data_IF_339902762000
#
_entry.id   IF_339902762000
#
_cell.length_a   1.000
_cell.length_b   1.000
_cell.length_c   1.000
_cell.angle_alpha   90.00
_cell.angle_beta   90.00
_cell.angle_gamma   90.00
#
_symmetry.space_group_name_H-M   'P 1'
#
loop_
_entity.id
_entity.type
_entity.pdbx_description
1 polymer ?
#
# COMPACT_ATOMS: atom_id res chain seq x y z
N UNK A 1 4.37 -18.44 -22.44
CA UNK A 1 4.90 -18.14 -21.82
C UNK A 1 4.18 -19.32 -20.79
N UNK A 2 5.34 -19.72 -20.16
CA UNK A 2 4.90 -21.29 -19.65
C UNK A 2 4.62 -20.90 -17.80
N UNK A 3 3.20 -20.66 -17.27
CA UNK A 3 3.03 -20.60 -15.85
C UNK A 3 3.37 -21.52 -15.22
N UNK A 4 4.52 -21.62 -14.18
CA UNK A 4 4.25 -22.42 -13.27
C UNK A 4 4.08 -22.70 -11.91
N UNK A 5 2.50 -23.20 -11.52
CA UNK A 5 1.48 -23.14 -11.15
C UNK A 5 2.47 -23.99 -9.99
N UNK A 6 2.90 -23.53 -8.92
CA UNK A 6 3.72 -24.35 -7.50
C UNK A 6 2.30 -24.87 -6.81
N UNK A 7 2.54 -26.27 -7.04
CA UNK A 7 1.77 -27.21 -5.94
C UNK A 7 2.32 -27.28 -4.67
N UNK A 8 1.85 -26.90 -3.23
CA UNK A 8 2.08 -27.00 -2.32
C UNK A 8 0.98 -28.25 -1.70
N UNK A 9 1.45 -29.61 -1.67
CA UNK A 9 0.87 -30.87 -1.25
C UNK A 9 0.88 -30.73 0.18
N UNK A 10 -0.31 -30.53 0.82
CA UNK A 10 -0.26 -30.54 2.11
C UNK A 10 -0.64 -32.60 2.29
N UNK A 11 -0.11 -32.87 3.46
CA UNK A 11 0.01 -34.42 3.82
C UNK A 11 -1.45 -34.77 4.56
N UNK A 12 -2.85 -34.01 3.62
CA UNK A 12 -3.99 -34.16 4.40
C UNK A 12 -4.88 -34.38 3.18
N UNK A 13 -4.29 -34.25 1.63
CA UNK A 13 -5.19 -34.33 0.58
C UNK A 13 -6.25 -33.23 0.17
N UNK A 14 -6.08 -31.88 0.91
CA UNK A 14 -6.61 -30.51 0.39
C UNK A 14 -5.88 -29.73 -0.11
N UNK A 15 -5.69 -29.69 -1.50
CA UNK A 15 -5.34 -28.36 -2.12
C UNK A 15 -5.80 -27.26 -1.85
N UNK A 16 -5.67 -26.61 -0.81
CA UNK A 16 -5.67 -25.14 -0.35
C UNK A 16 -4.68 -24.48 -1.46
N UNK A 17 -5.37 -23.79 -2.65
CA UNK A 17 -4.92 -23.24 -3.67
C UNK A 17 -5.17 -21.40 -2.96
N UNK A 18 -3.76 -21.29 -2.57
CA UNK A 18 -3.93 -19.44 -1.82
C UNK A 18 -4.31 -19.23 -3.09
N UNK A 19 -4.94 -18.21 -3.02
CA UNK A 19 -5.36 -17.09 -3.91
C UNK A 19 -3.91 -16.36 -4.15
N UNK A 20 -3.40 -16.37 -5.06
CA UNK A 20 -2.26 -15.38 -4.99
C UNK A 20 -2.56 -13.87 -4.58
N UNK A 21 -1.99 -13.22 -3.96
CA UNK A 21 -2.18 -11.63 -3.78
C UNK A 21 -1.82 -10.52 -4.71
N UNK A 22 -2.68 -9.58 -4.87
CA UNK A 22 -2.17 -8.66 -5.73
C UNK A 22 -2.52 -7.34 -5.12
N UNK A 23 -1.20 -6.62 -5.46
CA UNK A 23 -1.60 -5.31 -4.47
C UNK A 23 -1.56 -4.09 -6.13
N UNK A 24 -2.41 -2.86 -6.05
CA UNK A 24 -1.76 -1.77 -6.76
C UNK A 24 -0.98 -0.62 -5.83
N UNK A 25 0.07 -0.11 -6.20
CA UNK A 25 0.71 1.18 -5.84
C UNK A 25 0.34 2.13 -6.47
N UNK A 26 -0.35 3.03 -5.94
CA UNK A 26 -0.52 4.37 -6.92
C UNK A 26 0.31 5.20 -6.89
N UNK A 27 0.42 5.46 -8.29
CA UNK A 27 1.98 6.61 -8.30
C UNK A 27 1.70 8.00 -8.39
N UNK A 28 1.67 9.20 -8.09
CA UNK A 28 0.98 10.21 -8.34
C UNK A 28 2.67 11.54 -8.68
N UNK A 29 2.65 12.62 -9.63
CA UNK A 29 3.37 13.33 -9.47
C UNK A 29 3.82 13.83 -8.63
N UNK A 30 5.49 13.74 -8.08
CA UNK A 30 6.10 14.28 -6.74
C UNK A 30 6.06 13.40 -5.65
N UNK A 31 5.57 11.76 -6.03
CA UNK A 31 6.03 10.93 -4.51
C UNK A 31 7.27 10.54 -4.25
N UNK A 32 7.42 9.88 -3.04
CA UNK A 32 8.88 10.23 -2.43
C UNK A 32 8.71 8.63 -3.22
N UNK A 33 10.28 8.57 -3.75
CA UNK A 33 10.85 7.08 -4.12
C UNK A 33 10.67 5.79 -3.38
N UNK A 34 11.64 6.32 -2.35
CA UNK A 34 12.02 5.11 -0.74
C UNK A 34 10.69 4.73 -0.62
N UNK A 35 9.25 5.56 -0.48
CA UNK A 35 8.32 4.86 -0.07
C UNK A 35 7.37 4.00 -1.49
N UNK A 36 7.92 4.60 -2.48
CA UNK A 36 7.16 3.70 -3.28
C UNK A 36 7.63 2.47 -3.78
N UNK A 37 9.09 2.53 -4.01
CA UNK A 37 10.00 1.32 -4.50
C UNK A 37 10.54 0.56 -3.57
N UNK A 38 10.72 0.56 -2.09
CA UNK A 38 10.82 -0.30 -1.40
C UNK A 38 9.32 -1.17 -1.37
N UNK A 39 8.42 -1.05 -0.92
CA UNK A 39 6.91 -1.53 -0.74
C UNK A 39 7.01 -2.79 -2.65
N UNK A 40 7.05 -2.18 -3.08
CA UNK A 40 7.41 -3.17 -4.60
C UNK A 40 8.30 -3.84 -4.74
N UNK A 41 9.32 -4.11 -4.41
CA UNK A 41 10.27 -4.43 -4.21
C UNK A 41 10.19 -5.68 -3.00
N UNK A 42 9.78 -5.21 -1.71
CA UNK A 42 9.75 -6.28 -0.67
C UNK A 42 8.69 -7.21 -1.05
N UNK A 43 7.54 -6.70 -1.36
CA UNK A 43 6.48 -7.20 -1.70
C UNK A 43 6.44 -8.42 -2.58
N UNK A 44 6.95 -7.96 -3.89
CA UNK A 44 7.44 -8.85 -5.15
C UNK A 44 8.18 -10.09 -4.65
N UNK A 45 9.74 -9.56 -3.42
CA UNK A 45 10.46 -10.67 -2.92
C UNK A 45 9.76 -11.57 -1.94
N UNK A 46 8.41 -11.41 -1.76
CA UNK A 46 7.38 -12.18 -0.32
C UNK A 46 6.41 -12.77 -1.32
N UNK A 47 6.14 -12.66 -2.88
CA UNK A 47 5.31 -13.48 -3.54
C UNK A 47 4.35 -13.10 -4.39
N UNK A 48 4.32 -11.47 -4.20
CA UNK A 48 3.08 -10.80 -3.90
C UNK A 48 2.71 -10.28 -5.41
N UNK A 49 1.74 -10.26 -5.93
CA UNK A 49 1.93 -9.75 -7.53
C UNK A 49 1.44 -7.96 -7.26
N UNK A 50 2.85 -7.52 -8.16
CA UNK A 50 1.90 -6.07 -7.79
C UNK A 50 2.39 -4.88 -9.27
N UNK A 51 1.22 -4.13 -8.93
CA UNK A 51 1.14 -3.24 -9.83
C UNK A 51 1.49 -1.96 -9.42
N UNK A 52 2.42 -1.30 -10.32
CA UNK A 52 2.52 0.18 -10.15
C UNK A 52 1.35 1.10 -11.13
N UNK A 53 0.86 1.61 -10.63
CA UNK A 53 -0.23 2.60 -11.26
C UNK A 53 -0.12 3.75 -10.83
N UNK A 54 -0.31 4.57 -12.23
CA UNK A 54 -0.28 5.92 -12.29
C UNK A 54 -1.65 6.60 -11.83
N UNK A 55 -1.42 7.64 -11.53
CA UNK A 55 -3.20 8.06 -11.24
C UNK A 55 -3.64 8.83 -12.22
N UNK A 56 -2.96 8.91 -13.88
CA UNK A 56 -3.54 9.68 -14.25
C UNK A 56 -3.15 8.90 -15.93
N UNK A 57 -3.65 9.68 -16.84
CA UNK A 57 -3.72 9.12 -18.61
C UNK A 57 -2.56 8.69 -18.88
N UNK A 58 -1.43 8.88 -18.42
CA UNK A 58 0.28 9.06 -18.57
C UNK A 58 0.62 8.14 -17.51
N UNK A 59 1.20 7.14 -18.38
CA UNK A 59 2.13 6.20 -17.20
C UNK A 59 3.63 6.38 -17.25
N UNK A 60 4.03 7.72 -17.11
CA UNK A 60 5.10 8.36 -17.17
C UNK A 60 4.90 8.95 -15.94
N UNK A 61 5.39 8.46 -14.89
CA UNK A 61 5.04 9.40 -13.65
C UNK A 61 6.59 9.99 -13.14
N UNK A 62 6.90 11.18 -12.64
CA UNK A 62 7.50 11.45 -12.02
C UNK A 62 7.89 11.66 -10.37
N UNK A 63 8.69 11.13 -9.99
CA UNK A 63 9.00 11.38 -8.31
C UNK A 63 9.23 12.67 -7.71
N UNK A 64 9.80 12.80 -6.81
CA UNK A 64 10.11 14.04 -5.69
C UNK A 64 11.32 14.21 -6.30
N UNK A 65 12.04 13.73 -6.79
CA UNK A 65 13.71 14.01 -7.00
C UNK A 65 13.81 13.64 -8.42
N UNK A 66 13.08 14.05 -8.60
CA UNK A 66 13.21 13.92 -10.86
C UNK A 66 13.07 12.14 -11.24
N UNK A 67 13.03 11.28 -10.20
CA UNK A 67 13.35 9.72 -10.65
C UNK A 67 12.31 9.91 -12.09
N UNK A 68 12.35 9.35 -13.21
CA UNK A 68 10.88 9.03 -13.83
C UNK A 68 10.90 7.64 -13.91
N UNK A 69 9.72 7.27 -13.91
CA UNK A 69 8.98 6.14 -13.36
C UNK A 69 8.00 5.14 -14.89
N UNK A 70 8.06 4.20 -15.19
CA UNK A 70 6.97 4.04 -16.25
C UNK A 70 6.30 3.42 -15.63
N UNK A 71 5.14 3.35 -15.14
CA UNK A 71 3.99 2.42 -14.66
C UNK A 71 3.68 1.37 -15.31
N UNK A 72 3.27 0.22 -14.51
CA UNK A 72 2.79 -1.08 -15.35
C UNK A 72 1.27 -0.81 -15.67
N UNK A 73 0.68 0.35 -15.11
CA UNK A 73 -0.84 0.48 -15.43
C UNK A 73 -0.82 2.24 -15.26
N UNK A 74 -2.31 2.53 -15.83
CA UNK A 74 -2.64 3.77 -15.51
C UNK A 74 -4.29 3.31 -14.78
N UNK A 75 -4.36 4.31 -13.72
CA UNK A 75 -5.72 4.16 -13.42
C UNK A 75 -6.88 3.98 -13.90
N UNK A 76 -7.40 4.00 -15.25
CA UNK A 76 -8.63 4.31 -16.18
C UNK A 76 -8.53 2.75 -16.18
N UNK A 77 -7.45 2.18 -16.52
CA UNK A 77 -7.39 0.80 -17.34
C UNK A 77 -7.41 -0.53 -16.18
N UNK A 78 -7.50 0.06 -15.09
CA UNK A 78 -7.28 -0.96 -14.10
C UNK A 78 -8.78 -1.80 -13.45
N UNK A 79 -8.84 -2.66 -13.51
CA UNK A 79 -9.70 -3.43 -12.48
C UNK A 79 -9.60 -3.04 -10.70
N UNK A 80 -10.48 -2.72 -10.41
CA UNK A 80 -9.80 -2.59 -8.79
C UNK A 80 -10.33 -4.12 -7.88
N UNK A 81 -11.50 -4.71 -8.86
CA UNK A 81 -11.45 -5.96 -7.71
C UNK A 81 -10.83 -6.60 -8.01
N UNK A 82 -9.85 -6.98 -8.58
CA UNK A 82 -8.72 -7.97 -9.06
C UNK A 82 -7.46 -7.90 -7.83
N UNK A 83 -7.17 -6.62 -7.43
CA UNK A 83 -6.56 -6.17 -6.11
C UNK A 83 -7.31 -6.84 -4.43
N UNK A 84 -6.29 -7.16 -4.18
CA UNK A 84 -6.48 -7.22 -1.98
C UNK A 84 -6.07 -6.14 -1.87
N UNK A 85 -5.39 -5.36 -1.90
CA UNK A 85 -5.03 -4.07 -1.26
C UNK A 85 -4.69 -2.71 -2.67
N UNK A 86 -4.72 -1.28 -1.69
CA UNK A 86 -4.49 -0.25 -2.14
C UNK A 86 -3.12 0.21 -1.80
N UNK A 87 -1.79 0.57 -2.25
CA UNK A 87 -0.95 1.24 -1.64
C UNK A 87 -1.10 2.89 -2.14
N UNK A 88 -0.66 3.39 -1.59
CA UNK A 88 -0.73 5.37 -1.82
C UNK A 88 0.97 5.87 -0.61
N UNK A 89 2.16 5.85 -1.95
CA UNK A 89 3.20 6.47 -1.37
C UNK A 89 3.22 8.42 -0.90
N UNK A 90 3.68 8.40 -0.28
CA UNK A 90 3.73 9.77 0.25
C UNK A 90 4.52 10.69 -1.41
N UNK A 91 4.94 11.83 -0.31
CA UNK A 91 5.76 12.95 -0.68
C UNK A 91 4.80 14.01 -0.97
N UNK A 92 5.39 15.27 -2.03
CA UNK A 92 4.83 16.59 -1.86
C UNK A 92 3.92 16.46 -2.90
N UNK A 93 3.63 15.22 -3.78
CA UNK A 93 2.49 14.93 -4.60
C UNK A 93 1.36 14.43 -4.36
N UNK A 94 1.45 14.11 -2.86
CA UNK A 94 -0.04 13.54 -2.28
C UNK A 94 -0.70 14.54 -2.37
N UNK A 95 -0.88 15.85 -2.58
CA UNK A 95 -1.72 16.38 -3.08
C UNK A 95 -2.92 15.82 -4.78
N UNK A 96 -1.82 15.00 -5.15
CA UNK A 96 -2.81 15.10 -6.40
C UNK A 96 -3.60 13.97 -6.32
N UNK A 97 -3.55 13.40 -5.08
CA UNK A 97 -4.65 12.05 -4.84
C UNK A 97 -6.06 12.56 -4.70
N UNK A 98 -6.03 13.90 -4.50
CA UNK A 98 -7.48 14.60 -4.26
C UNK A 98 -7.76 14.69 -5.43
N UNK A 99 -7.49 14.84 -6.37
CA UNK A 99 -7.85 15.01 -8.04
C UNK A 99 -8.27 14.21 -8.67
N UNK A 100 -8.12 12.93 -8.24
CA UNK A 100 -8.70 11.34 -8.32
C UNK A 100 -9.96 10.71 -7.87
N UNK A 101 -10.90 11.24 -8.33
CA UNK A 101 -11.91 10.87 -7.90
C UNK A 101 -11.83 8.90 -8.09
N UNK A 102 -11.74 8.57 -9.47
CA UNK A 102 -12.11 7.06 -9.48
C UNK A 102 -10.92 6.57 -8.15
N UNK A 103 -9.70 7.05 -7.34
CA UNK A 103 -8.99 6.50 -6.66
C UNK A 103 -10.06 6.79 -5.61
N UNK A 104 -10.39 7.80 -4.81
CA UNK A 104 -11.05 8.50 -3.68
C UNK A 104 -12.25 7.33 -3.47
N UNK A 105 -12.70 7.07 -4.40
CA UNK A 105 -13.72 6.33 -4.48
C UNK A 105 -13.67 4.93 -4.35
N UNK A 106 -13.23 4.39 -4.42
CA UNK A 106 -11.78 2.71 -4.53
C UNK A 106 -11.47 2.70 -3.07
N UNK A 107 -10.88 3.71 -3.05
CA UNK A 107 -10.00 3.55 -1.55
C UNK A 107 -11.11 3.52 -0.33
N UNK A 108 -12.13 4.51 -0.18
CA UNK A 108 -13.77 4.30 -0.04
C UNK A 108 -13.77 2.99 0.42
N UNK A 109 -14.71 2.54 -0.88
CA UNK A 109 -14.92 0.81 -0.86
C UNK A 109 -14.16 -0.30 -0.25
N UNK A 110 -12.44 -0.08 -0.69
CA UNK A 110 -11.71 -1.21 -0.33
C UNK A 110 -11.56 -0.14 1.51
N UNK A 111 -11.90 0.51 1.81
CA UNK A 111 -11.73 0.87 3.63
C UNK A 111 -13.05 0.06 4.35
N UNK A 112 -14.09 -0.17 3.86
CA UNK A 112 -15.28 -0.54 4.33
C UNK A 112 -15.41 -1.89 4.27
N UNK A 113 -14.95 -2.48 3.02
CA UNK A 113 -14.75 -4.11 3.14
C UNK A 113 -13.66 -4.85 3.85
N UNK A 114 -13.81 -4.85 5.26
CA UNK A 114 -12.66 -5.39 6.13
C UNK A 114 -12.23 -6.29 6.03
N UNK A 115 -12.73 -7.30 5.35
CA UNK A 115 -12.56 -8.91 5.25
C UNK A 115 -11.73 -9.34 4.01
N UNK A 116 -12.05 -8.53 3.24
CA UNK A 116 -11.58 -8.68 1.92
C UNK A 116 -10.15 -8.07 1.37
N UNK A 117 -10.85 -7.03 1.41
CA UNK A 117 -9.94 -5.64 0.81
C UNK A 117 -8.80 -4.71 2.01
N UNK A 118 -8.08 -4.42 1.52
CA UNK A 118 -6.99 -3.05 2.52
C UNK A 118 -6.44 -1.99 1.87
N UNK A 119 -6.20 -1.32 2.86
CA UNK A 119 -5.96 0.06 2.40
C UNK A 119 -4.38 0.46 3.08
N UNK A 120 -3.07 0.77 2.50
CA UNK A 120 -1.97 1.23 2.81
C UNK A 120 -1.30 2.17 2.63
N UNK A 121 -0.80 3.30 3.57
CA UNK A 121 -0.32 4.82 2.76
C UNK A 121 0.73 4.91 4.27
N UNK A 122 1.64 5.85 3.54
CA UNK A 122 2.81 6.38 4.08
C UNK A 122 3.01 8.21 4.37
N UNK A 123 3.99 8.23 4.95
CA UNK A 123 4.14 9.59 5.20
C UNK A 123 2.69 10.64 5.16
N UNK A 124 3.09 11.19 3.95
CA UNK A 124 1.72 12.07 3.62
C UNK A 124 0.31 11.90 3.44
N UNK A 125 0.50 10.75 2.56
CA UNK A 125 -0.81 10.04 2.07
C UNK A 125 -2.14 9.64 3.21
N UNK A 126 -1.69 9.38 4.64
CA UNK A 126 -2.51 8.92 5.54
C UNK A 126 -3.76 10.25 5.65
N UNK A 127 -3.34 11.69 5.30
CA UNK A 127 -4.28 12.82 5.25
C UNK A 127 -5.30 12.53 4.71
N UNK A 128 -4.91 11.50 3.01
CA UNK A 128 -6.40 11.37 2.16
C UNK A 128 -7.15 10.24 2.63
N UNK A 129 -7.01 9.54 3.99
CA UNK A 129 -7.58 8.79 4.53
C UNK A 129 -8.47 9.47 5.61
N UNK A 130 -7.56 10.55 6.19
CA UNK A 130 -8.04 11.42 7.32
C UNK A 130 -9.57 12.61 6.37
N UNK A 131 -9.17 12.61 5.88
CA UNK A 131 -10.27 13.33 4.87
C UNK A 131 -11.29 12.56 4.22
N UNK A 132 -11.22 11.42 4.10
CA UNK A 132 -12.67 10.92 3.63
C UNK A 132 -13.11 10.39 4.81
N UNK A 133 -12.72 10.52 6.38
CA UNK A 133 -13.21 10.05 7.62
C UNK A 133 -12.40 8.66 7.87
N UNK A 134 -11.94 7.91 7.08
CA UNK A 134 -11.65 6.58 7.69
C UNK A 134 -10.99 6.60 8.42
N UNK A 135 -10.26 7.11 8.78
CA UNK A 135 -9.16 6.94 10.15
C UNK A 135 -9.78 7.76 11.22
N UNK A 136 -11.31 7.60 11.53
CA UNK A 136 -11.62 8.55 12.53
C UNK A 136 -12.09 7.35 13.72
N UNK A 137 -11.77 7.11 14.67
CA UNK A 137 -11.40 6.66 15.68
C UNK A 137 -10.34 5.42 15.67
N UNK A 138 -9.40 5.81 14.86
CA UNK A 138 -8.28 4.48 14.35
C UNK A 138 -7.28 4.78 14.77
N UNK A 139 -6.68 3.88 15.00
CA UNK A 139 -5.17 4.28 15.63
C UNK A 139 -3.98 4.80 13.94
N UNK A 140 -3.08 5.53 14.21
CA UNK A 140 -2.76 6.18 13.15
C UNK A 140 -1.47 6.41 12.87
N UNK A 141 -0.25 6.70 12.20
CA UNK A 141 0.93 7.79 11.91
C UNK A 141 0.91 7.96 10.80
N UNK A 142 1.64 9.17 10.27
CA UNK A 142 2.01 9.87 9.33
C UNK A 142 3.10 10.28 9.72
N UNK A 143 3.59 11.55 8.77
CA UNK A 143 4.96 12.39 8.54
C UNK A 143 4.22 13.48 9.27
N UNK A 144 4.97 13.65 10.82
CA UNK A 144 5.08 14.24 11.58
C UNK A 144 4.20 15.68 11.15
N UNK A 145 4.85 16.72 9.99
CA UNK A 145 4.19 17.97 9.60
C UNK A 145 2.60 17.57 9.80
N UNK A 146 1.71 16.39 9.32
CA UNK A 146 0.82 16.19 9.04
C UNK A 146 -0.09 15.40 9.89
N UNK A 147 0.55 15.82 11.17
CA UNK A 147 -0.30 14.95 12.43
C UNK A 147 -1.86 15.56 13.06
N UNK A 148 -1.73 16.88 12.72
CA UNK A 148 -2.86 18.26 12.82
C UNK A 148 -4.03 17.28 12.09
N UNK A 149 -3.51 17.20 10.69
CA UNK A 149 -4.61 16.82 9.55
C UNK A 149 -5.57 15.61 10.08
N UNK A 150 -4.35 14.58 10.52
CA UNK A 150 -4.99 13.18 11.22
C UNK A 150 -5.99 13.46 11.90
N UNK A 151 -5.47 14.46 13.39
CA UNK A 151 -6.61 14.99 14.33
C UNK A 151 -7.66 15.26 14.08
N UNK A 152 -7.60 16.49 13.08
CA UNK A 152 -8.77 16.65 12.50
C UNK A 152 -9.78 15.86 11.73
N UNK A 153 -9.29 14.76 11.55
CA UNK A 153 -9.74 13.20 10.88
C UNK A 153 -10.19 12.49 12.07
N UNK A 154 -10.27 12.91 12.97
CA UNK A 154 -10.75 12.41 14.47
C UNK A 154 -9.71 10.76 14.81
N UNK A 155 -8.57 10.89 13.94
CA UNK A 155 -7.48 9.39 14.27
C UNK A 155 -6.88 9.73 15.85
N UNK A 156 -6.37 8.28 16.31
CA UNK A 156 -5.86 8.59 17.50
C UNK A 156 -4.66 8.09 17.30
N UNK A 157 -3.88 9.27 17.09
CA UNK A 157 -2.38 9.39 16.83
C UNK A 157 -1.77 8.99 17.65
N UNK A 158 -0.59 7.75 17.13
CA UNK A 158 0.38 6.53 17.80
C UNK A 158 2.06 7.42 17.14
N UNK A 159 2.76 6.73 17.58
CA UNK A 159 4.37 6.94 17.61
C UNK A 159 5.19 5.76 17.05
N UNK A 160 4.38 4.85 16.76
CA UNK A 160 5.09 3.55 15.99
C UNK A 160 5.85 3.72 14.92
N UNK A 161 6.89 3.42 14.25
CA UNK A 161 7.24 3.53 12.91
C UNK A 161 5.99 2.73 11.69
N UNK A 162 5.05 2.18 11.95
CA UNK A 162 4.06 1.48 11.19
C UNK A 162 2.85 0.60 12.16
N UNK A 163 1.59 1.24 12.17
CA UNK A 163 0.32 1.20 12.94
C UNK A 163 -0.51 -0.07 11.81
N UNK A 164 -1.10 -0.90 12.32
CA UNK A 164 -2.36 -1.71 11.28
C UNK A 164 -3.68 -1.56 12.87
N UNK A 165 -4.47 -1.30 11.94
CA UNK A 165 -6.00 -0.75 12.73
C UNK A 165 -7.08 -1.50 11.88
N UNK A 166 -7.38 -2.71 12.14
CA UNK A 166 -7.76 -3.48 11.13
C UNK A 166 -7.81 -3.88 9.60
N UNK A 167 -8.40 -3.06 8.48
CA UNK A 167 -7.57 -3.55 7.25
C UNK A 167 -7.16 -1.91 6.88
N UNK A 168 -6.38 -1.11 7.90
CA UNK A 168 -5.71 0.40 7.50
C UNK A 168 -4.66 -0.09 7.78
N UNK A 169 -3.47 0.16 7.35
CA UNK A 169 -1.88 0.06 7.25
C UNK A 169 -1.34 1.64 7.38
N UNK A 170 -1.02 2.42 8.14
CA UNK A 170 -0.09 3.65 8.10
C UNK A 170 1.30 3.68 8.96
N UNK A 171 1.93 4.26 7.83
CA UNK A 171 3.39 4.64 8.64
C UNK A 171 3.72 5.80 8.40
N UNK A 172 4.95 6.58 9.02
CA UNK A 172 5.79 7.57 9.47
C UNK A 172 6.24 8.28 7.75
N UNK A 173 7.15 8.27 7.24
CA UNK A 173 8.31 8.47 6.09
C UNK A 173 8.41 7.25 5.72
N UNK A 174 9.84 7.69 4.80
CA UNK A 174 10.55 7.13 4.17
C UNK A 174 11.70 6.29 5.08
N UNK A 175 11.83 6.54 6.27
CA UNK A 175 13.06 6.22 7.29
C UNK A 175 12.10 4.75 7.67
N UNK A 176 10.86 4.99 7.44
CA UNK A 176 10.06 3.69 7.77
C UNK A 176 9.01 2.95 6.74
N UNK A 177 9.47 2.90 5.35
CA UNK A 177 9.68 2.31 4.22
C UNK A 177 9.49 0.43 4.64
N UNK A 178 10.67 0.10 5.00
CA UNK A 178 11.32 -1.42 5.21
C UNK A 178 9.46 -1.16 6.53
N UNK A 179 9.66 -0.99 7.59
CA UNK A 179 8.80 -1.55 8.74
C UNK A 179 6.84 -1.71 7.97
N UNK A 180 6.77 -0.21 7.09
CA UNK A 180 5.06 -0.31 6.22
C UNK A 180 5.56 -1.51 5.44
N UNK A 181 6.70 -2.10 4.44
CA UNK A 181 6.55 -3.24 3.60
C UNK A 181 5.63 -4.53 4.54
N UNK A 182 6.68 -4.38 5.85
CA UNK A 182 6.66 -5.97 6.15
C UNK A 182 5.35 -5.80 7.05
N UNK A 183 5.07 -4.46 7.08
CA UNK A 183 3.49 -4.64 7.75
C UNK A 183 2.56 -5.37 6.72
N UNK A 184 2.19 -4.80 5.83
CA UNK A 184 1.96 -5.29 4.53
C UNK A 184 2.22 -7.13 4.65
N UNK A 185 2.81 -7.56 3.88
CA UNK A 185 3.24 -8.57 4.50
C UNK A 185 2.45 -9.31 5.30
N UNK A 186 3.04 -9.13 6.36
CA UNK A 186 2.28 -9.27 7.53
C UNK A 186 0.56 -9.54 7.47
N UNK A 187 -0.01 -8.55 7.03
CA UNK A 187 -1.55 -8.60 6.42
C UNK A 187 -2.01 -9.13 5.59
N UNK A 188 -1.07 -9.66 4.58
CA UNK A 188 -1.91 -10.15 3.57
C UNK A 188 -1.38 -11.71 3.40
N UNK A 189 0.18 -12.01 3.92
CA UNK A 189 0.83 -13.62 3.89
C UNK A 189 0.62 -14.01 5.20
N UNK A 190 0.69 -13.41 6.30
CA UNK A 190 0.94 -13.95 7.50
C UNK A 190 2.59 -13.50 8.09
N UNK A 191 2.51 -13.41 9.51
CA UNK A 191 3.52 -12.77 10.39
C UNK A 191 5.16 -13.71 9.99
N UNK A 192 4.87 -14.91 9.68
CA UNK A 192 6.08 -15.56 9.25
C UNK A 192 6.48 -15.14 7.34
N UNK A 193 5.77 -14.70 6.63
CA UNK A 193 5.93 -14.56 5.47
C UNK A 193 6.90 -12.91 5.88
N UNK A 194 6.74 -12.30 6.57
CA UNK A 194 7.15 -10.93 6.85
C UNK A 194 8.52 -11.04 7.70
N UNK A 195 8.75 -11.97 8.54
CA UNK A 195 10.07 -12.07 9.44
C UNK A 195 11.21 -12.83 8.37
N UNK A 196 10.39 -13.77 7.23
CA UNK A 196 11.54 -14.40 5.99
C UNK A 196 11.73 -12.88 5.42
N UNK A 197 11.00 -11.96 5.23
CA UNK A 197 11.15 -11.12 4.03
C UNK A 197 12.71 -10.31 4.74
N UNK A 198 12.10 -9.98 5.99
CA UNK A 198 13.29 -8.80 7.42
C UNK A 198 14.47 -10.01 7.03
N UNK A 199 14.50 -11.36 7.43
CA UNK A 199 15.80 -11.60 7.03
C UNK A 199 16.87 -12.09 5.62
N UNK A 200 15.72 -11.80 5.06
CA UNK A 200 16.35 -11.84 3.61
C UNK A 200 17.13 -10.89 3.16
N UNK A 201 16.15 -9.75 3.56
CA UNK A 201 16.87 -8.26 3.45
C UNK A 201 18.06 -7.87 4.37
N UNK A 202 18.47 -8.88 5.34
CA UNK A 202 19.10 -8.58 6.39
C UNK A 202 18.76 -7.11 6.99
N UNK A 203 17.56 -6.84 7.57
CA UNK A 203 16.69 -6.41 8.45
C UNK A 203 16.94 -6.55 9.81
#
# INVERSE_FOLDING_TARGET
MLIFKIKVVNVKGVENIMKEKKVAVFLADGFEEVEAITPVDLLQRAGITVDTVSITDDNLVKSARKVKILTDEVIGEIDFSEYDMLVMPGGPGTGNYFKSQLLLDNVLKFSKDTENKRVATICAAPTVLASLGILEGKNAVCFPACEDDLLKGKAILKKERAVVDGNIITSRSAGTAMDFSLAIIGELLGKEAAERIAKEIVL
#
